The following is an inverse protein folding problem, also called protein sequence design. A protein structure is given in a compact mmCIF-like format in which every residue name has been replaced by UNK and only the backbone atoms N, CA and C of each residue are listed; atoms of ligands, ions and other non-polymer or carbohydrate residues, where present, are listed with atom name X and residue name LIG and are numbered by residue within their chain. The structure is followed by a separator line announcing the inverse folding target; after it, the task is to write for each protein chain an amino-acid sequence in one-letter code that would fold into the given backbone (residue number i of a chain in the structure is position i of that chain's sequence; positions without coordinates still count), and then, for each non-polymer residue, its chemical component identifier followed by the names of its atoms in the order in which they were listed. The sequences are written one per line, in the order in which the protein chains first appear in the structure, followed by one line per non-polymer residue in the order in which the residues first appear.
data_IF_277268605440
#
_entry.id   IF_277268605440
#
_cell.length_a   1.000
_cell.length_b   1.000
_cell.length_c   1.000
_cell.angle_alpha   90.00
_cell.angle_beta   90.00
_cell.angle_gamma   90.00
#
_symmetry.space_group_name_H-M   'P 1'
#
loop_
_entity.id
_entity.type
_entity.pdbx_description
1 polymer ?
#
# COMPACT_ATOMS: atom_id res chain seq x y z
N UNK A 1 -16.03 31.99 -22.83
CA UNK A 1 -14.40 31.22 -23.08
C UNK A 1 -14.78 31.18 -21.47
N UNK A 2 -15.64 29.80 -20.95
CA UNK A 2 -16.16 30.13 -19.38
C UNK A 2 -14.86 28.73 -18.83
N UNK A 3 -14.32 29.20 -17.69
CA UNK A 3 -13.23 28.51 -17.51
C UNK A 3 -13.46 27.13 -17.01
N UNK A 4 -12.94 25.71 -17.48
CA UNK A 4 -13.15 24.62 -16.83
C UNK A 4 -12.60 24.46 -15.51
N UNK A 5 -12.96 23.98 -14.52
CA UNK A 5 -12.41 23.55 -13.09
C UNK A 5 -11.34 22.67 -13.72
N UNK A 6 -10.08 23.05 -13.21
CA UNK A 6 -9.32 21.17 -13.65
C UNK A 6 -9.65 20.69 -12.14
N UNK A 7 -10.25 19.84 -12.22
CA UNK A 7 -10.67 18.60 -10.92
C UNK A 7 -9.07 17.83 -11.21
N UNK A 8 -8.27 18.30 -10.12
CA UNK A 8 -6.81 17.65 -10.22
C UNK A 8 -7.84 15.91 -9.63
N UNK A 9 -7.69 14.53 -10.18
CA UNK A 9 -8.26 13.50 -10.17
C UNK A 9 -7.17 12.83 -8.78
N UNK A 10 -6.63 13.66 -8.22
CA UNK A 10 -5.84 13.27 -7.01
C UNK A 10 -6.65 12.64 -5.53
N UNK A 11 -7.09 11.27 -5.50
CA UNK A 11 -8.00 10.56 -4.65
C UNK A 11 -7.25 10.48 -3.74
N UNK A 12 -6.89 11.06 -2.55
CA UNK A 12 -6.67 10.88 -0.92
C UNK A 12 -6.99 9.49 -0.10
N UNK A 13 -7.76 8.77 -0.84
CA UNK A 13 -8.49 7.60 -0.29
C UNK A 13 -6.83 6.67 -0.12
N UNK A 14 -7.44 5.81 1.63
CA UNK A 14 -6.42 5.10 2.08
C UNK A 14 -6.14 3.64 1.20
N UNK A 15 -7.07 3.27 0.42
CA UNK A 15 -7.23 2.30 -0.81
C UNK A 15 -5.96 2.45 -1.77
N UNK A 16 -5.42 4.24 -2.31
CA UNK A 16 -4.30 4.40 -3.32
C UNK A 16 -2.95 4.30 -2.64
N UNK A 17 -2.77 4.16 -1.10
CA UNK A 17 -1.74 4.55 -0.39
C UNK A 17 -1.52 2.78 0.05
N UNK A 18 -2.41 2.22 0.40
CA UNK A 18 -1.83 0.61 1.18
C UNK A 18 -1.38 -0.07 -0.20
N UNK A 19 -1.57 -0.42 -1.62
CA UNK A 19 -0.50 -1.12 -2.31
C UNK A 19 0.72 -0.78 -2.14
N UNK A 20 1.11 0.64 -2.49
CA UNK A 20 2.50 1.25 -2.71
C UNK A 20 2.66 0.97 -1.32
N UNK A 21 2.38 1.30 -0.30
CA UNK A 21 2.86 1.06 0.87
C UNK A 21 3.52 -0.29 1.43
N UNK A 22 2.58 -1.60 0.93
CA UNK A 22 2.64 -2.91 1.00
C UNK A 22 4.22 -3.34 0.24
N UNK A 23 4.15 -2.80 -1.58
CA UNK A 23 5.41 -2.79 -1.57
C UNK A 23 6.59 -2.23 -1.46
N UNK A 24 6.30 -1.06 -0.54
CA UNK A 24 7.62 -0.33 -0.09
C UNK A 24 8.07 -0.89 0.93
N UNK A 25 7.20 -2.00 2.05
CA UNK A 25 7.73 -2.38 3.25
C UNK A 25 7.94 -3.87 2.48
N UNK A 26 7.55 -4.17 1.66
CA UNK A 26 7.93 -5.87 1.61
C UNK A 26 9.43 -5.15 0.73
N UNK A 27 9.57 -4.69 -0.03
CA UNK A 27 11.34 -4.12 -0.78
C UNK A 27 11.85 -3.66 0.92
N UNK A 28 11.54 -2.87 1.62
CA UNK A 28 12.08 -2.91 3.08
C UNK A 28 13.00 -3.66 3.62
N UNK A 29 12.07 -4.86 3.81
CA UNK A 29 12.25 -6.18 4.67
C UNK A 29 13.18 -7.26 3.53
N UNK A 30 12.89 -6.99 2.26
CA UNK A 30 13.94 -8.01 2.05
C UNK A 30 15.53 -7.31 1.47
N UNK A 31 15.79 -5.75 0.98
CA UNK A 31 16.79 -5.36 1.31
C UNK A 31 17.75 -5.69 2.30
N UNK A 32 16.54 -5.10 3.62
CA UNK A 32 17.47 -4.78 5.08
C UNK A 32 17.77 -6.51 5.42
N UNK A 33 17.40 -7.93 5.04
CA UNK A 33 17.72 -8.91 5.06
C UNK A 33 18.90 -9.52 4.26
N UNK A 34 18.79 -8.64 2.77
CA UNK A 34 19.94 -8.53 2.02
C UNK A 34 21.45 -7.72 2.33
N UNK A 35 21.10 -6.70 2.97
CA UNK A 35 22.63 -6.44 3.60
C UNK A 35 22.78 -6.82 4.99
N UNK A 36 21.69 -7.55 5.38
CA UNK A 36 22.88 -8.58 6.56
C UNK A 36 22.00 -7.77 7.63
N UNK A 37 21.45 -6.93 7.74
CA UNK A 37 20.38 -6.22 9.00
C UNK A 37 19.63 -7.14 9.11
N UNK A 38 18.57 -7.87 8.68
CA UNK A 38 17.58 -8.87 9.57
C UNK A 38 17.90 -10.35 8.69
N UNK A 39 17.40 -10.78 10.11
CA UNK A 39 17.97 -12.63 10.10
C UNK A 39 16.73 -13.03 9.17
N UNK A 40 16.93 -13.79 8.32
CA UNK A 40 16.13 -14.76 7.23
C UNK A 40 14.41 -15.39 8.11
N UNK A 41 14.83 -15.66 9.18
CA UNK A 41 13.87 -16.30 9.86
C UNK A 41 12.95 -15.33 10.33
N UNK A 42 12.91 -13.45 10.59
CA UNK A 42 12.46 -12.73 10.86
C UNK A 42 11.97 -12.23 10.19
N UNK A 43 12.30 -12.29 8.74
CA UNK A 43 11.79 -11.93 7.33
C UNK A 43 10.83 -12.67 6.90
N UNK A 44 11.13 -13.99 6.57
CA UNK A 44 10.17 -15.29 6.56
C UNK A 44 8.72 -15.09 7.27
N UNK A 45 8.70 -14.30 8.31
CA UNK A 45 7.28 -14.25 9.41
C UNK A 45 6.76 -12.79 8.85
N UNK A 46 7.46 -11.18 8.72
CA UNK A 46 7.06 -10.30 8.23
C UNK A 46 6.54 -9.87 6.95
N UNK A 47 7.04 -10.44 6.09
CA UNK A 47 6.68 -10.07 4.45
C UNK A 47 5.27 -11.01 4.81
N UNK A 48 4.85 -12.39 4.57
CA UNK A 48 3.72 -12.99 5.13
C UNK A 48 2.71 -11.82 5.82
N UNK A 49 2.93 -11.78 7.11
CA UNK A 49 1.94 -10.93 7.70
C UNK A 49 1.89 -9.64 6.87
N UNK A 50 2.48 -8.61 6.67
CA UNK A 50 2.53 -7.67 5.64
C UNK A 50 1.49 -7.57 4.84
N UNK A 51 1.72 -8.15 3.78
CA UNK A 51 0.19 -9.14 2.73
C UNK A 51 -0.93 -9.16 3.04
N UNK A 52 -0.78 -9.91 4.29
CA UNK A 52 -1.75 -10.32 5.43
C UNK A 52 -3.11 -8.83 5.59
N UNK A 53 -1.94 -8.38 6.31
CA UNK A 53 -3.10 -7.18 6.55
C UNK A 53 -3.06 -5.92 5.39
N UNK A 54 -2.32 -6.09 4.62
CA UNK A 54 -2.61 -5.68 2.99
C UNK A 54 -3.87 -6.03 2.67
N UNK A 55 -3.81 -7.29 2.22
CA UNK A 55 -5.35 -8.20 1.65
C UNK A 55 -6.71 -8.17 2.61
N UNK A 56 -6.31 -8.01 3.86
CA UNK A 56 -7.68 -7.32 5.27
C UNK A 56 -7.85 -5.98 4.62
N UNK A 57 -7.00 -5.08 4.45
CA UNK A 57 -7.43 -4.07 4.31
C UNK A 57 -8.32 -3.37 3.01
N UNK A 58 -8.17 -4.42 2.55
CA UNK A 58 -8.53 -4.76 0.79
C UNK A 58 -10.27 -5.29 1.11
N UNK A 59 -10.28 -6.22 1.67
CA UNK A 59 -11.20 -6.81 2.00
C UNK A 59 -12.69 -6.61 2.88
N UNK A 60 -11.90 -5.98 3.63
CA UNK A 60 -13.06 -5.35 4.76
C UNK A 60 -12.53 -3.58 4.87
N UNK A 61 -11.58 -3.36 4.26
CA UNK A 61 -11.65 -1.83 3.60
C UNK A 61 -12.93 -1.23 3.15
N UNK A 62 -14.06 -0.72 3.40
CA UNK A 62 -15.44 -0.19 2.57
C UNK A 62 -15.00 0.38 1.35
N UNK A 63 -15.80 -0.29 0.25
CA UNK A 63 -16.05 0.25 -1.06
C UNK A 63 -15.29 1.50 -1.27
N UNK A 64 -14.49 1.64 -1.63
CA UNK A 64 -13.46 3.00 -1.83
C UNK A 64 -13.93 3.54 -3.17
N UNK A 65 -15.32 4.44 -3.32
CA UNK A 65 -15.64 5.02 -4.33
C UNK A 65 -14.76 6.39 -4.84
N UNK A 66 -13.51 5.87 -4.39
CA UNK A 66 -12.59 6.94 -5.03
C UNK A 66 -12.77 7.74 -6.57
N UNK A 67 -13.63 7.29 -7.16
CA UNK A 67 -14.22 7.92 -8.44
C UNK A 67 -15.59 8.02 -8.50
N UNK A 68 -16.37 8.72 -8.41
CA UNK A 68 -17.91 9.00 -9.04
C UNK A 68 -18.78 9.38 -7.61
N UNK A 69 -18.95 10.57 -6.93
CA UNK A 69 -20.14 11.25 -8.57
C UNK A 69 -19.49 12.57 -8.84
#
# INVERSE_FOLDING_TARGET
MENQPMHSNSCSCPHHKVVPLAVALIGALFFLQNIGVLGSGIVNVLWPLALLAAGLTKAFGSSCKCCVK
#
